data_IF_762751420453
#
_entry.id   IF_762751420453
#
_cell.length_a   1.000
_cell.length_b   1.000
_cell.length_c   1.000
_cell.angle_alpha   90.00
_cell.angle_beta   90.00
_cell.angle_gamma   90.00
#
_symmetry.space_group_name_H-M   'P 1'
#
loop_
_entity.id
_entity.type
_entity.pdbx_description
1 polymer ?
#
# COMPACT_ATOMS: atom_id res chain seq x y z
N UNK A 1 4.97 0.42 30.79
CA UNK A 1 5.74 -0.65 30.42
C UNK A 1 5.36 -2.14 29.79
N UNK A 2 4.84 -2.01 28.88
CA UNK A 2 4.30 -3.18 28.46
C UNK A 2 5.23 -4.47 28.25
N UNK A 3 5.91 -5.39 28.19
CA UNK A 3 7.21 -5.94 28.01
C UNK A 3 6.40 -6.76 26.63
N UNK A 4 7.00 -6.12 25.40
CA UNK A 4 6.88 -6.65 24.20
C UNK A 4 7.19 -7.90 23.84
N UNK A 5 7.08 -8.95 23.05
CA UNK A 5 7.97 -10.17 22.63
C UNK A 5 9.06 -9.90 21.80
N UNK A 6 10.12 -10.64 21.99
CA UNK A 6 11.47 -9.94 21.16
C UNK A 6 11.51 -11.00 20.12
N UNK A 7 11.44 -10.16 18.82
CA UNK A 7 11.84 -10.80 17.88
C UNK A 7 13.29 -11.63 17.87
N UNK A 8 13.01 -12.88 17.21
CA UNK A 8 14.33 -13.66 17.34
C UNK A 8 15.17 -13.70 16.17
N UNK A 9 15.20 -12.79 14.91
CA UNK A 9 16.01 -12.06 14.22
C UNK A 9 15.45 -10.91 13.46
N UNK A 10 16.33 -10.11 12.71
CA UNK A 10 15.80 -8.60 11.76
C UNK A 10 13.94 -9.16 11.69
N UNK A 11 13.49 -8.08 11.45
CA UNK A 11 12.08 -7.76 11.18
C UNK A 11 12.19 -8.11 9.57
N UNK A 12 11.40 -8.20 8.65
CA UNK A 12 11.15 -8.90 7.59
C UNK A 12 10.63 -7.30 6.92
N UNK A 13 11.25 -6.41 6.68
CA UNK A 13 10.34 -5.34 5.74
C UNK A 13 10.03 -5.42 4.41
N UNK A 14 9.13 -4.97 3.47
CA UNK A 14 9.20 -4.30 2.58
C UNK A 14 9.60 -2.80 1.96
N UNK A 15 10.88 -2.63 1.22
CA UNK A 15 11.00 -1.31 0.85
C UNK A 15 10.03 -0.89 -0.08
N UNK A 16 9.49 -1.51 -0.91
CA UNK A 16 8.59 -1.12 -1.89
C UNK A 16 7.57 -0.29 -1.02
N UNK A 17 7.18 -0.70 -0.06
CA UNK A 17 5.95 -0.57 0.84
C UNK A 17 6.36 0.51 2.10
N UNK A 18 7.66 0.51 2.27
CA UNK A 18 8.30 1.84 3.09
C UNK A 18 8.24 3.01 1.80
N UNK A 19 8.77 2.86 0.81
CA UNK A 19 8.41 3.49 -0.23
C UNK A 19 7.04 4.41 -0.01
N UNK A 20 6.06 3.52 -0.50
CA UNK A 20 4.96 3.90 -0.53
C UNK A 20 4.37 4.53 0.07
N UNK A 21 4.40 4.13 1.53
CA UNK A 21 4.49 4.75 2.85
C UNK A 21 5.47 6.19 3.36
N UNK A 22 6.46 6.58 2.63
CA UNK A 22 7.12 7.88 2.58
C UNK A 22 6.56 8.84 1.82
N UNK A 23 6.04 8.25 0.75
CA UNK A 23 5.11 9.31 -0.24
C UNK A 23 3.85 9.46 -0.44
N UNK A 24 3.09 9.06 0.58
CA UNK A 24 1.88 9.57 1.09
C UNK A 24 1.69 9.89 2.44
N UNK A 25 2.27 10.17 3.05
CA UNK A 25 2.41 10.84 4.47
C UNK A 25 2.06 11.78 4.31
N UNK A 26 1.07 12.56 4.32
CA UNK A 26 1.30 14.18 4.66
C UNK A 26 0.33 14.52 6.22
N UNK A 27 -0.20 15.45 5.62
CA UNK A 27 -0.58 16.19 7.14
C UNK A 27 -1.99 15.72 7.40
N UNK A 28 -2.35 15.46 6.53
CA UNK A 28 -3.92 13.97 6.93
C UNK A 28 -4.04 12.83 7.06
N UNK A 29 -2.65 12.08 6.48
CA UNK A 29 -2.32 10.82 6.72
C UNK A 29 -0.78 10.46 7.10
N UNK A 30 -0.91 9.88 8.18
CA UNK A 30 -0.06 9.29 9.51
C UNK A 30 0.52 7.70 8.94
N UNK A 31 1.61 7.48 8.91
CA UNK A 31 1.97 6.24 8.54
C UNK A 31 2.93 5.81 9.88
N UNK A 32 2.79 4.91 10.18
CA UNK A 32 3.76 4.22 11.48
C UNK A 32 4.20 3.17 11.59
N UNK A 33 5.42 2.25 11.65
CA UNK A 33 6.43 1.26 11.80
C UNK A 33 6.62 0.71 12.95
N UNK A 34 5.91 -0.76 13.08
CA UNK A 34 6.07 -1.28 14.47
C UNK A 34 7.32 -1.55 14.66
N UNK A 35 7.75 -1.84 16.02
CA UNK A 35 9.07 -2.39 16.34
C UNK A 35 9.19 -3.52 16.76
N UNK A 36 8.46 -4.34 17.14
CA UNK A 36 8.11 -5.49 17.07
C UNK A 36 7.85 -6.52 16.45
N UNK A 37 7.44 -6.66 15.16
CA UNK A 37 7.02 -7.90 14.50
C UNK A 37 7.07 -6.73 12.92
N UNK A 38 6.86 -5.48 12.45
CA UNK A 38 7.20 -4.83 11.57
C UNK A 38 6.09 -4.53 11.03
N UNK A 39 5.10 -5.02 10.83
CA UNK A 39 3.66 -4.26 9.98
C UNK A 39 3.76 -2.25 10.12
N UNK A 40 3.27 -2.01 9.21
CA UNK A 40 3.20 -0.42 8.96
C UNK A 40 1.37 -0.05 9.16
N UNK A 41 1.15 1.23 10.44
CA UNK A 41 -0.14 1.25 10.68
C UNK A 41 -0.41 2.39 9.22
N UNK A 42 -1.39 2.76 8.41
CA UNK A 42 -1.61 3.71 8.16
C UNK A 42 -3.51 4.55 8.91
N UNK A 43 -2.98 5.36 9.58
CA UNK A 43 -4.21 6.19 10.49
C UNK A 43 -4.03 7.69 9.22
N UNK A 44 -5.84 7.95 8.82
CA UNK A 44 -6.50 8.57 8.14
C UNK A 44 -7.57 9.07 8.77
N UNK A 45 -7.81 10.50 8.86
CA UNK A 45 -8.76 11.36 9.74
C UNK A 45 -10.33 11.05 8.82
N UNK A 46 -9.98 10.50 7.56
CA UNK A 46 -11.39 9.82 6.89
C UNK A 46 -12.01 8.71 8.08
N UNK A 47 -11.33 8.05 8.48
CA UNK A 47 -11.63 7.20 9.46
C UNK A 47 -12.72 6.99 10.44
N UNK A 48 -13.53 6.20 11.22
CA UNK A 48 -14.50 6.10 12.03
C UNK A 48 -14.06 6.99 13.35
N UNK A 49 -14.67 8.31 14.24
CA UNK A 49 -14.10 8.71 15.18
C UNK A 49 -13.81 7.59 16.12
N UNK A 50 -14.72 6.23 16.07
CA UNK A 50 -14.61 5.24 17.46
C UNK A 50 -13.88 4.64 17.59
N UNK A 51 -12.83 4.54 16.38
CA UNK A 51 -11.97 3.44 15.78
C UNK A 51 -10.73 4.36 15.94
N UNK A 52 -10.68 5.92 15.82
CA UNK A 52 -9.51 7.01 15.70
C UNK A 52 -9.26 6.85 17.31
N UNK A 53 -10.02 6.98 18.00
CA UNK A 53 -10.29 7.50 19.54
C UNK A 53 -9.21 6.39 19.95
N UNK A 54 -9.44 4.86 19.49
CA UNK A 54 -9.18 3.63 19.79
C UNK A 54 -7.71 3.61 19.68
N UNK A 55 -7.13 4.13 18.15
CA UNK A 55 -5.85 3.72 17.92
C UNK A 55 -4.97 5.13 18.39
N UNK A 56 -5.45 6.34 18.38
CA UNK A 56 -4.51 7.05 19.38
C UNK A 56 -4.52 6.83 20.56
N UNK A 57 -5.43 6.07 21.34
CA UNK A 57 -5.02 5.74 22.78
C UNK A 57 -3.88 4.56 22.94
N UNK A 58 -4.12 3.72 21.71
CA UNK A 58 -3.58 2.67 21.62
C UNK A 58 -1.60 2.71 21.39
N UNK A 59 -1.58 4.24 20.46
CA UNK A 59 -0.60 4.88 20.27
C UNK A 59 0.38 5.67 21.30
N UNK A 60 -1.03 6.13 22.45
CA UNK A 60 -0.25 7.40 23.43
C UNK A 60 0.08 5.53 24.83
N UNK A 61 -0.49 4.83 25.02
CA UNK A 61 -0.20 3.91 25.99
C UNK A 61 0.89 3.29 25.54
N UNK A 62 1.76 2.93 24.05
CA UNK A 62 2.37 2.02 23.94
C UNK A 62 3.31 3.01 22.98
N UNK A 63 3.72 4.20 23.17
CA UNK A 63 4.51 4.97 22.45
C UNK A 63 5.88 4.75 22.21
N UNK A 64 6.48 3.72 22.97
CA UNK A 64 7.53 3.07 22.76
C UNK A 64 8.11 1.72 21.41
N UNK A 65 6.66 1.41 21.24
CA UNK A 65 6.25 0.48 20.45
C UNK A 65 6.55 1.06 18.66
N UNK A 66 5.84 1.99 18.92
CA UNK A 66 5.77 2.58 17.50
C UNK A 66 6.58 3.76 17.00
N UNK A 67 6.44 4.33 15.79
CA UNK A 67 7.81 4.79 14.60
C UNK A 67 7.11 5.50 13.83
N UNK A 68 6.81 6.83 13.91
CA UNK A 68 6.56 7.98 12.92
C UNK A 68 7.12 8.03 11.50
N UNK A 69 6.62 7.16 10.31
CA UNK A 69 7.51 7.71 9.40
C UNK A 69 7.41 9.05 8.80
N UNK A 70 8.65 9.38 8.40
CA UNK A 70 8.59 10.89 8.25
C UNK A 70 8.03 11.11 6.94
N UNK A 71 7.30 12.05 6.95
CA UNK A 71 6.55 13.43 5.98
C UNK A 71 7.67 13.86 4.86
N UNK A 72 7.57 13.54 3.59
CA UNK A 72 8.25 14.18 2.90
C UNK A 72 7.91 15.70 2.79
N UNK A 73 8.97 16.52 2.95
CA UNK A 73 8.60 18.41 2.72
C UNK A 73 8.76 18.63 1.85
N UNK A 74 8.01 19.51 1.16
CA UNK A 74 7.88 20.25 -0.33
C UNK A 74 9.75 20.58 -1.02
N UNK A 75 10.69 20.70 -0.02
CA UNK A 75 12.19 21.33 -0.22
C UNK A 75 12.67 19.55 -0.21
N UNK A 76 12.82 18.44 -0.03
CA UNK A 76 13.04 17.07 -0.10
C UNK A 76 12.75 16.94 -1.30
N UNK A 77 11.33 16.76 -1.85
CA UNK A 77 10.70 16.15 -3.08
C UNK A 77 11.16 17.15 -4.02
N UNK A 78 11.29 18.53 -4.40
CA UNK A 78 11.54 19.03 -5.22
C UNK A 78 13.37 19.02 -5.35
N UNK A 79 14.49 18.70 -4.69
CA UNK A 79 15.62 18.38 -4.29
C UNK A 79 15.80 17.20 -4.57
N UNK A 80 14.98 15.73 -4.65
CA UNK A 80 15.22 14.56 -5.30
C UNK A 80 14.82 14.56 -6.89
N UNK A 81 13.80 15.32 -7.04
CA UNK A 81 13.58 16.06 -8.38
C UNK A 81 14.76 17.02 -9.20
N UNK A 82 14.93 17.75 -8.58
CA UNK A 82 16.88 18.50 -9.01
C UNK A 82 17.68 17.47 -9.22
N UNK A 83 18.10 16.71 -8.15
CA UNK A 83 19.49 15.56 -8.19
C UNK A 83 19.28 14.83 -9.64
N UNK A 84 17.72 13.90 -9.75
CA UNK A 84 17.54 13.51 -10.97
C UNK A 84 17.91 14.27 -11.99
N UNK A 85 17.26 15.90 -12.10
CA UNK A 85 17.81 16.65 -13.34
C UNK A 85 19.12 16.90 -13.43
N UNK A 86 19.93 16.56 -12.79
CA UNK A 86 21.04 17.13 -12.78
C UNK A 86 22.25 15.58 -13.01
N UNK A 87 21.50 14.65 -12.15
CA UNK A 87 22.45 13.85 -12.56
C UNK A 87 22.06 12.14 -13.76
N UNK A 88 20.78 12.26 -14.13
CA UNK A 88 20.37 11.57 -15.05
C UNK A 88 19.84 12.16 -16.32
N UNK A 89 19.39 13.29 -15.85
CA UNK A 89 18.88 13.97 -17.64
C UNK A 89 20.16 14.45 -18.14
N UNK A 90 20.46 14.07 -19.81
CA UNK A 90 22.00 14.22 -20.25
C UNK A 90 21.33 15.25 -21.45
N UNK A 91 20.23 15.02 -22.04
CA UNK A 91 19.80 15.90 -23.14
C UNK A 91 19.28 17.27 -22.38
N UNK A 92 20.12 18.30 -23.54
CA UNK A 92 20.00 19.63 -22.82
C UNK A 92 18.14 20.17 -23.04
N UNK A 93 17.35 20.16 -24.22
CA UNK A 93 16.32 20.68 -24.60
C UNK A 93 15.07 20.11 -23.17
N UNK A 94 15.55 18.71 -22.94
CA UNK A 94 14.90 18.16 -21.93
C UNK A 94 14.57 18.42 -20.59
N UNK A 95 16.07 18.76 -20.12
CA UNK A 95 16.94 19.38 -18.97
C UNK A 95 16.70 20.62 -18.71
N UNK A 96 16.53 21.58 -19.88
CA UNK A 96 16.08 22.80 -19.36
C UNK A 96 14.70 23.32 -19.10
N UNK A 97 13.96 22.76 -19.58
CA UNK A 97 11.70 22.03 -19.70
C UNK A 97 12.16 21.42 -18.35
N UNK A 98 12.69 20.62 -18.04
CA UNK A 98 12.63 20.28 -16.48
C UNK A 98 12.84 21.36 -15.39
N UNK A 99 13.97 22.09 -15.63
CA UNK A 99 14.26 23.31 -14.76
C UNK A 99 13.47 24.22 -14.69
N UNK A 100 12.61 24.69 -15.55
CA UNK A 100 11.35 25.47 -15.82
C UNK A 100 10.14 24.81 -14.94
N UNK A 101 10.00 23.57 -15.20
CA UNK A 101 8.86 23.38 -13.95
C UNK A 101 9.37 23.10 -13.13
N UNK A 102 10.23 22.76 -12.45
CA UNK A 102 11.18 23.15 -10.85
C UNK A 102 10.60 24.13 -10.28
N UNK A 103 10.38 25.33 -11.26
CA UNK A 103 10.19 26.74 -10.77
C UNK A 103 8.78 27.14 -11.13
N UNK A 104 7.52 25.92 -11.24
CA UNK A 104 6.45 26.54 -11.12
C UNK A 104 5.61 25.61 -9.78
N UNK A 105 4.49 26.65 -9.37
CA UNK A 105 3.82 26.27 -8.22
C UNK A 105 3.53 24.64 -8.07
N UNK A 106 3.36 23.77 -9.51
CA UNK A 106 2.48 22.72 -8.96
C UNK A 106 3.99 21.97 -9.84
N UNK A 107 5.34 22.07 -9.29
CA UNK A 107 6.52 21.43 -9.59
C UNK A 107 6.56 19.88 -10.08
N UNK A 108 5.91 19.19 -8.77
CA UNK A 108 5.98 17.85 -8.86
C UNK A 108 4.53 17.16 -10.19
N UNK A 109 3.70 17.47 -10.04
CA UNK A 109 2.61 16.94 -10.42
C UNK A 109 2.78 17.17 -12.51
N UNK A 110 3.70 18.42 -12.75
CA UNK A 110 4.19 18.76 -13.88
C UNK A 110 5.13 18.02 -14.75
N UNK A 111 5.99 17.40 -13.24
CA UNK A 111 7.40 17.10 -13.22
C UNK A 111 6.89 15.33 -13.99
N UNK A 112 6.16 15.09 -12.92
CA UNK A 112 5.13 13.65 -12.98
C UNK A 112 4.55 13.85 -14.44
N UNK A 113 3.58 14.69 -14.92
CA UNK A 113 2.84 14.85 -16.29
C UNK A 113 4.03 14.54 -17.44
N UNK A 114 5.09 15.38 -17.43
CA UNK A 114 5.88 15.55 -18.18
C UNK A 114 6.94 14.27 -18.79
N UNK A 115 7.10 14.00 -17.73
CA UNK A 115 7.93 12.69 -17.43
C UNK A 115 7.69 11.27 -18.14
N UNK A 116 6.10 11.38 -17.88
CA UNK A 116 5.10 10.20 -18.41
C UNK A 116 5.12 10.35 -19.88
N UNK A 117 5.34 11.46 -20.33
CA UNK A 117 5.17 11.77 -22.16
C UNK A 117 6.71 11.21 -22.74
N UNK A 118 7.76 10.93 -21.50
CA UNK A 118 9.17 10.85 -21.85
C UNK A 118 9.87 9.47 -20.88
N UNK A 119 9.31 8.22 -21.85
CA UNK A 119 9.60 6.92 -21.36
C UNK A 119 10.78 6.49 -21.00
N UNK A 120 11.43 7.13 -22.11
CA UNK A 120 13.37 6.67 -21.50
C UNK A 120 14.16 7.82 -20.31
N UNK A 121 12.45 8.27 -20.17
CA UNK A 121 13.27 9.52 -18.46
C UNK A 121 12.39 8.94 -17.57
N UNK A 122 11.00 8.28 -17.89
CA UNK A 122 10.34 7.94 -16.80
C UNK A 122 11.39 5.91 -16.05
N UNK A 123 11.86 5.91 -17.26
CA UNK A 123 12.78 3.84 -16.37
C UNK A 123 13.76 4.65 -15.80
N UNK A 124 14.38 5.66 -16.13
CA UNK A 124 15.21 6.43 -15.47
C UNK A 124 15.41 6.55 -13.99
N UNK A 125 14.03 7.59 -13.60
CA UNK A 125 13.37 8.09 -12.79
C UNK A 125 13.01 6.77 -11.97
N UNK A 126 12.04 6.01 -12.26
CA UNK A 126 11.79 4.79 -11.71
C UNK A 126 13.10 4.42 -10.88
N UNK A 127 14.33 3.72 -11.38
CA UNK A 127 15.23 3.60 -11.11
C UNK A 127 16.02 4.39 -9.64
N UNK A 128 16.25 5.45 -10.39
CA UNK A 128 17.03 6.82 -9.73
C UNK A 128 16.21 6.84 -8.28
N UNK A 129 14.65 7.22 -8.42
CA UNK A 129 13.72 7.15 -7.04
C UNK A 129 13.87 5.94 -6.13
N UNK A 130 13.79 4.61 -6.83
CA UNK A 130 13.50 3.44 -5.76
C UNK A 130 15.22 3.61 -5.38
N UNK A 131 16.44 4.07 -6.04
CA UNK A 131 17.67 3.86 -5.36
C UNK A 131 17.59 5.19 -4.39
N UNK A 132 17.61 6.58 -4.29
CA UNK A 132 17.41 7.05 -3.82
C UNK A 132 16.92 7.13 -2.21
N UNK A 133 15.22 6.63 -2.55
CA UNK A 133 14.31 6.42 -1.37
C UNK A 133 14.57 5.24 -0.20
N UNK A 134 15.34 4.44 -1.06
CA UNK A 134 15.47 3.04 -0.30
C UNK A 134 17.07 3.27 0.05
N UNK A 135 18.25 4.12 0.20
CA UNK A 135 18.83 4.87 0.95
C UNK A 135 17.84 6.03 1.85
N UNK A 136 17.48 6.73 1.66
CA UNK A 136 16.47 7.23 2.69
C UNK A 136 16.24 6.35 4.20
N UNK A 137 15.50 5.58 3.23
CA UNK A 137 14.58 4.22 4.17
C UNK A 137 15.55 3.13 5.40
N UNK A 138 16.63 3.14 4.47
CA UNK A 138 17.68 2.61 5.66
C UNK A 138 18.53 3.55 6.54
N UNK A 139 18.56 4.97 5.93
CA UNK A 139 19.09 5.69 7.40
C UNK A 139 18.23 5.96 8.05
N UNK A 140 16.64 6.28 7.73
CA UNK A 140 15.66 6.37 9.02
C UNK A 140 16.01 5.12 10.09
N UNK A 141 15.29 4.14 8.67
CA UNK A 141 15.56 2.59 10.07
C UNK A 141 16.91 2.29 11.15
N UNK A 142 17.74 2.97 10.36
CA UNK A 142 19.39 2.75 11.51
C UNK A 142 19.28 3.90 12.49
N UNK A 143 18.64 5.07 12.00
CA UNK A 143 18.84 6.18 12.71
C UNK A 143 17.76 6.14 14.60
N UNK A 144 16.48 5.09 13.53
CA UNK A 144 15.31 4.50 14.64
C UNK A 144 15.93 3.29 15.49
N UNK A 145 17.11 2.80 14.79
CA UNK A 145 17.68 1.60 15.56
C UNK A 145 17.07 0.50 15.31
N UNK A 146 16.21 0.43 14.53
CA UNK A 146 15.45 -1.17 13.59
C UNK A 146 16.64 -2.36 13.50
N UNK A 147 16.07 -3.08 13.70
CA UNK A 147 17.53 -4.18 13.67
C UNK A 147 16.21 -5.04 12.44
N UNK A 148 16.33 -4.68 11.09
CA UNK A 148 15.68 -4.89 9.95
C UNK A 148 16.61 -5.59 8.87
N UNK A 149 15.79 -6.41 7.63
CA UNK A 149 16.57 -6.90 6.58
C UNK A 149 15.19 -6.42 5.48
N UNK A 150 14.73 -5.91 3.96
CA UNK A 150 14.35 -6.61 2.78
C UNK A 150 13.96 -7.28 2.87
N UNK A 151 12.56 -8.05 3.15
CA UNK A 151 12.49 -9.35 1.62
C UNK A 151 12.47 -9.41 0.31
N UNK A 152 12.73 -8.25 -0.29
CA UNK A 152 13.58 -8.46 -1.85
C UNK A 152 14.42 -8.34 -1.85
N UNK A 153 15.23 -8.08 -0.92
CA UNK A 153 16.96 -8.72 -0.46
C UNK A 153 17.18 -10.41 -0.45
N UNK A 154 16.37 -10.83 -0.22
CA UNK A 154 16.47 -12.51 0.42
C UNK A 154 15.87 -13.38 -0.83
N UNK A 155 17.19 -14.63 -0.94
CA UNK A 155 17.25 -15.76 -1.44
C UNK A 155 16.80 -16.67 -0.90
N UNK A 156 15.69 -16.55 -0.70
CA UNK A 156 14.48 -17.52 0.42
C UNK A 156 12.71 -18.00 -0.27
N UNK A 157 12.97 -19.34 -0.01
CA UNK A 157 11.78 -19.48 -0.81
C UNK A 157 10.66 -18.94 -0.15
N UNK A 158 9.08 -18.81 -0.54
CA UNK A 158 8.35 -18.48 -0.14
C UNK A 158 7.56 -18.83 1.35
N UNK A 159 7.90 -20.17 1.35
CA UNK A 159 7.34 -20.92 2.43
C UNK A 159 8.16 -20.49 3.40
N UNK A 160 9.87 -20.88 3.04
CA UNK A 160 10.95 -20.37 4.51
C UNK A 160 10.21 -18.34 4.71
N UNK A 161 10.36 -18.24 4.13
CA UNK A 161 9.86 -16.58 4.88
C UNK A 161 8.72 -16.56 5.34
N UNK A 162 7.61 -17.40 5.21
CA UNK A 162 6.25 -17.29 6.04
C UNK A 162 6.60 -18.33 7.26
N UNK A 163 7.44 -19.25 7.20
CA UNK A 163 7.70 -20.22 8.38
C UNK A 163 8.64 -18.30 8.94
N UNK A 164 9.12 -17.90 8.65
CA UNK A 164 10.15 -16.90 9.44
C UNK A 164 9.25 -16.24 10.20
N UNK A 165 8.23 -15.73 9.54
CA UNK A 165 7.18 -14.48 10.36
C UNK A 165 6.29 -15.25 11.05
N UNK A 166 5.62 -16.34 10.81
CA UNK A 166 4.79 -17.24 12.15
C UNK A 166 5.93 -18.04 13.28
N UNK A 167 7.05 -17.85 12.81
CA UNK A 167 7.68 -18.63 14.27
C UNK A 167 8.62 -17.08 14.61
N UNK A 168 8.66 -15.91 14.71
CA UNK A 168 9.12 -14.70 14.69
C UNK A 168 9.67 -14.25 16.25
N UNK A 169 8.63 -14.88 17.01
CA UNK A 169 9.06 -15.08 18.79
C UNK A 169 9.74 -16.09 19.36
N UNK A 170 9.15 -17.21 18.42
CA UNK A 170 9.60 -18.67 18.95
C UNK A 170 11.33 -18.80 18.77
N UNK A 171 12.02 -18.87 20.15
CA UNK A 171 13.06 -19.35 20.44
C UNK A 171 14.01 -20.81 19.96
N UNK A 172 12.60 -21.62 19.56
CA UNK A 172 13.14 -22.99 19.25
C UNK A 172 12.59 -23.02 17.99
N UNK A 173 13.53 -23.73 16.76
CA UNK A 173 12.63 -23.86 15.62
C UNK A 173 13.10 -24.97 14.96
N UNK A 174 13.01 -24.78 13.91
CA UNK A 174 13.41 -26.78 12.68
C UNK A 174 15.31 -25.98 12.59
N UNK A 175 15.54 -26.54 12.26
CA UNK A 175 16.98 -26.47 11.80
C UNK A 175 17.34 -25.31 10.82
N UNK A 176 16.10 -25.42 9.54
CA UNK A 176 16.19 -24.94 8.28
C UNK A 176 15.64 -23.56 9.10
N UNK A 177 14.71 -23.03 9.73
CA UNK A 177 14.48 -22.23 10.05
C UNK A 177 15.73 -21.19 10.69
N UNK A 178 16.56 -22.10 11.89
CA UNK A 178 17.88 -21.29 12.56
C UNK A 178 19.08 -21.19 11.75
N UNK A 179 19.31 -21.72 10.27
CA UNK A 179 19.99 -21.78 9.67
C UNK A 179 19.72 -20.61 8.83
N UNK A 180 18.23 -20.22 8.33
CA UNK A 180 17.45 -18.99 7.83
C UNK A 180 17.76 -17.68 8.63
N UNK A 181 17.45 -17.72 9.92
CA UNK A 181 17.97 -16.48 10.84
C UNK A 181 19.38 -15.99 10.95
N UNK A 182 20.10 -17.03 10.59
CA UNK A 182 21.75 -16.42 10.78
C UNK A 182 22.29 -16.23 9.50
N UNK A 183 21.54 -16.04 8.51
CA UNK A 183 21.68 -15.70 7.25
C UNK A 183 21.01 -14.18 7.62
N UNK A 184 19.85 -14.03 7.92
CA UNK A 184 19.23 -12.99 8.19
C UNK A 184 20.31 -11.85 9.15
N UNK A 185 20.52 -12.41 9.94
CA UNK A 185 21.43 -11.55 11.36
C UNK A 185 22.81 -11.38 10.39
N UNK A 186 23.38 -11.62 9.40
CA UNK A 186 24.42 -11.62 9.06
C UNK A 186 24.47 -10.58 7.51
N UNK A 187 22.99 -10.76 7.02
CA UNK A 187 22.55 -9.95 6.17
C UNK A 187 22.28 -7.85 6.85
N UNK A 188 21.84 -8.46 7.67
CA UNK A 188 21.18 -7.12 8.56
C UNK A 188 22.36 -6.25 9.21
N UNK A 189 23.76 -7.22 9.08
CA UNK A 189 24.92 -6.40 9.36
C UNK A 189 25.34 -5.56 7.92
N UNK A 190 24.92 -6.23 7.28
CA UNK A 190 25.14 -4.64 5.44
C UNK A 190 24.21 -4.16 5.61
N UNK A 191 23.03 -3.44 5.92
CA UNK A 191 22.76 -2.15 5.82
C UNK A 191 23.12 -1.57 6.91
N UNK A 192 24.40 -1.87 8.38
CA UNK A 192 24.59 -0.64 8.67
C UNK A 192 25.69 -0.97 8.29
N UNK A 193 26.50 -1.39 7.58
CA UNK A 193 27.93 -0.98 6.93
C UNK A 193 27.63 0.54 5.94
N UNK A 194 28.74 0.84 5.81
CA UNK A 194 28.75 2.07 4.95
C UNK A 194 28.19 1.72 3.41
N UNK A 195 28.44 0.35 2.81
CA UNK A 195 28.23 -0.12 1.74
C UNK A 195 26.58 0.07 1.33
N UNK A 196 25.69 0.05 2.12
CA UNK A 196 24.50 0.33 1.73
C UNK A 196 23.92 1.68 1.95
N UNK A 197 24.83 3.01 2.34
CA UNK A 197 24.60 3.94 2.30
C UNK A 197 24.92 4.28 1.13
N UNK A 198 26.06 3.64 0.37
CA UNK A 198 26.65 4.32 -0.94
C UNK A 198 27.36 3.16 -1.74
N UNK A 199 26.08 2.29 -2.31
CA UNK A 199 26.25 1.37 -3.33
C UNK A 199 27.58 1.49 -4.59
N UNK A 200 28.57 1.27 -3.94
CA UNK A 200 30.04 1.54 -5.07
C UNK A 200 29.84 0.54 -6.07
N UNK A 201 29.88 0.78 -7.67
CA UNK A 201 29.91 -0.28 -8.96
C UNK A 201 31.27 -1.44 -8.07
N UNK A 202 31.35 -2.46 -8.32
CA UNK A 202 32.03 -3.75 -7.95
C UNK A 202 33.28 -3.48 -8.77
N UNK A 203 34.28 -2.81 -8.38
CA UNK A 203 35.49 -2.69 -9.05
C UNK A 203 36.34 -3.49 -9.50
N UNK A 204 35.88 -3.88 -10.73
CA UNK A 204 36.74 -5.39 -11.25
C UNK A 204 36.41 -5.48 -12.33
N UNK A 205 36.74 -6.66 -13.13
CA UNK A 205 36.76 -6.87 -14.69
C UNK A 205 35.08 -7.03 -15.02
N UNK A 206 34.96 -6.00 -16.19
CA UNK A 206 33.22 -6.08 -16.70
C UNK A 206 32.98 -7.27 -16.15
N UNK A 207 31.68 -8.00 -15.76
CA UNK A 207 30.90 -9.00 -16.24
C UNK A 207 30.99 -9.35 -17.32
N UNK A 208 30.83 -10.34 -17.50
CA UNK A 208 30.39 -10.98 -18.09
C UNK A 208 28.51 -10.49 -18.44
N UNK A 209 28.13 -9.96 -19.55
CA UNK A 209 26.88 -9.96 -20.28
C UNK A 209 26.14 -11.05 -19.85
N UNK A 210 25.69 -12.07 -19.32
CA UNK A 210 24.21 -12.50 -18.87
C UNK A 210 23.84 -10.77 -18.42
N UNK A 211 22.70 -10.80 -18.95
CA UNK A 211 21.33 -10.01 -18.55
C UNK A 211 21.18 -10.29 -17.32
N UNK A 212 21.16 -9.27 -16.22
CA UNK A 212 20.40 -9.77 -14.78
C UNK A 212 19.53 -9.93 -15.06
N UNK A 213 18.68 -10.66 -14.79
CA UNK A 213 17.16 -11.20 -15.08
C UNK A 213 16.57 -10.93 -13.84
N UNK A 214 15.82 -10.02 -14.06
CA UNK A 214 15.33 -9.81 -12.46
C UNK A 214 13.92 -11.17 -12.21
N UNK A 215 15.02 -11.93 -11.21
CA UNK A 215 13.96 -13.07 -10.58
C UNK A 215 12.99 -12.09 -9.69
N UNK A 216 11.53 -12.07 -10.57
CA UNK A 216 10.58 -11.69 -9.57
C UNK A 216 10.22 -11.75 -8.38
N UNK A 217 10.56 -10.63 -7.49
CA UNK A 217 10.77 -11.06 -6.02
C UNK A 217 9.63 -11.99 -5.15
N UNK A 218 10.25 -13.08 -4.72
CA UNK A 218 9.07 -14.01 -4.43
C UNK A 218 8.30 -13.74 -2.80
N UNK A 219 7.52 -12.81 -3.25
CA UNK A 219 6.33 -11.86 -2.46
C UNK A 219 5.85 -13.07 -1.25
N UNK A 220 6.20 -13.16 -0.08
CA UNK A 220 5.90 -14.28 0.72
C UNK A 220 4.15 -13.41 1.27
N UNK A 221 3.43 -14.07 1.81
CA UNK A 221 2.01 -13.74 2.36
C UNK A 221 2.55 -12.76 3.80
N UNK A 222 1.78 -11.67 3.79
CA UNK A 222 1.62 -11.09 5.12
C UNK A 222 0.73 -11.87 6.40
N UNK A 223 1.75 -12.11 7.65
CA UNK A 223 1.61 -13.05 8.48
C UNK A 223 2.24 -11.91 9.73
N UNK A 224 1.48 -11.33 10.49
CA UNK A 224 1.16 -10.58 12.05
C UNK A 224 0.42 -11.38 12.80
N UNK A 225 1.30 -11.70 14.25
CA UNK A 225 0.39 -12.45 15.35
C UNK A 225 0.69 -11.51 16.51
N UNK A 226 0.51 -10.22 16.72
CA UNK A 226 0.89 -9.61 17.70
C UNK A 226 0.33 -8.30 17.24
N UNK A 227 -0.52 -8.05 16.41
CA UNK A 227 -1.06 -6.44 16.09
C UNK A 227 -2.86 -6.77 17.01
N UNK A 228 -2.00 -5.54 17.89
CA UNK A 228 -3.56 -5.26 18.43
C UNK A 228 -4.64 -4.48 18.01
N UNK A 229 -5.82 -5.17 18.79
CA UNK A 229 -7.11 -5.76 18.78
C UNK A 229 -7.06 -3.94 17.52
N UNK A 230 -6.93 -2.68 18.46
CA UNK A 230 -7.65 -1.41 17.81
C UNK A 230 -6.71 -1.34 16.22
N UNK A 231 -5.27 -1.74 16.50
CA UNK A 231 -4.68 -1.40 15.36
C UNK A 231 -5.11 -2.27 13.92
N UNK A 232 -5.59 -3.47 13.90
CA UNK A 232 -6.17 -4.13 12.82
C UNK A 232 -6.84 -3.74 11.84
N UNK A 233 -7.91 -2.48 12.12
CA UNK A 233 -8.50 -1.57 10.96
C UNK A 233 -7.30 -0.43 10.25
N UNK A 234 -6.01 -0.54 10.40
CA UNK A 234 -5.14 0.65 10.36
C UNK A 234 -3.82 -0.15 9.52
N UNK A 235 -4.08 -1.62 9.36
CA UNK A 235 -3.11 -2.20 8.89
C UNK A 235 -2.87 -2.14 7.16
N UNK A 236 -1.61 -1.08 6.70
CA UNK A 236 -1.41 -1.05 5.52
C UNK A 236 -0.83 -2.36 5.04
N UNK A 237 -1.45 -2.46 4.00
CA UNK A 237 -1.33 -4.09 3.24
C UNK A 237 -1.36 -3.42 1.82
N UNK A 238 -0.10 -2.46 0.94
CA UNK A 238 -0.75 -2.20 -0.70
C UNK A 238 -0.21 -3.46 -1.27
N UNK A 239 -0.87 -3.82 -2.53
CA UNK A 239 -0.41 -5.19 -3.18
C UNK A 239 0.65 -4.47 -4.14
N UNK A 240 1.78 -3.79 -3.99
CA UNK A 240 2.89 -3.58 -4.53
C UNK A 240 3.53 -5.01 -5.16
N UNK A 241 3.61 -5.31 -6.10
CA UNK A 241 4.55 -6.18 -6.83
C UNK A 241 5.60 -5.94 -7.73
N UNK A 242 5.90 -4.51 -8.39
CA UNK A 242 6.59 -4.02 -9.17
C UNK A 242 7.16 -2.39 -8.38
N UNK A 243 8.09 -1.95 -8.51
CA UNK A 243 8.16 -0.17 -8.42
C UNK A 243 7.76 0.96 -9.12
N UNK A 244 7.49 -0.23 -10.64
CA UNK A 244 6.98 0.77 -11.21
C UNK A 244 5.25 0.64 -10.95
N UNK A 245 4.66 0.06 -10.52
CA UNK A 245 3.32 0.11 -9.70
C UNK A 245 3.07 1.18 -8.74
N UNK A 246 4.28 1.76 -8.46
CA UNK A 246 4.45 2.67 -7.47
C UNK A 246 3.98 4.14 -7.99
N UNK A 247 2.94 4.69 -7.71
CA UNK A 247 2.76 6.56 -7.76
C UNK A 247 3.78 7.39 -6.69
N UNK A 248 4.40 7.93 -7.73
CA UNK A 248 5.08 9.00 -7.39
C UNK A 248 4.19 10.28 -6.76
N UNK A 249 3.35 10.24 -6.63
CA UNK A 249 2.15 11.23 -6.36
C UNK A 249 1.53 11.04 -5.32
N UNK A 250 1.43 11.64 -4.30
CA UNK A 250 0.63 11.95 -2.83
C UNK A 250 -0.62 12.08 -2.95
N UNK A 251 -1.53 11.89 -4.13
CA UNK A 251 -2.88 12.49 -4.77
C UNK A 251 -3.57 11.37 -5.36
N UNK A 252 -2.75 10.25 -5.91
CA UNK A 252 -3.56 9.04 -6.57
C UNK A 252 -2.69 8.19 -5.95
N UNK A 253 -3.56 6.81 -6.27
CA UNK A 253 -3.26 5.47 -5.38
C UNK A 253 -2.70 4.57 -6.28
N UNK A 254 -2.97 4.95 -7.81
CA UNK A 254 -2.95 4.02 -8.80
C UNK A 254 -1.45 4.91 -9.90
N UNK A 255 -0.93 4.28 -10.81
CA UNK A 255 -0.50 4.68 -11.83
C UNK A 255 -1.85 5.42 -12.88
N UNK A 256 -2.24 3.99 -13.21
CA UNK A 256 -3.83 4.02 -13.64
C UNK A 256 -4.82 5.22 -13.62
N UNK A 257 -5.02 5.52 -12.49
CA UNK A 257 -5.71 6.73 -12.02
C UNK A 257 -4.85 7.96 -12.21
N UNK A 258 -3.60 8.17 -11.58
CA UNK A 258 -3.31 9.36 -12.07
C UNK A 258 -3.36 9.41 -13.92
N UNK A 259 -2.70 8.23 -14.69
CA UNK A 259 -2.59 8.64 -16.34
C UNK A 259 -4.25 8.98 -16.80
N UNK A 260 -5.43 8.77 -16.06
CA UNK A 260 -6.72 8.62 -16.48
C UNK A 260 -6.90 10.49 -16.09
N UNK A 261 -6.89 11.31 -14.96
CA UNK A 261 -6.62 12.41 -14.12
C UNK A 261 -5.63 13.62 -15.59
N UNK A 262 -4.26 12.18 -16.32
CA UNK A 262 -3.37 13.30 -17.06
C UNK A 262 -4.55 13.63 -18.59
N UNK A 263 -5.50 12.16 -18.28
CA UNK A 263 -6.27 12.85 -20.04
C UNK A 263 -7.42 13.14 -20.10
N UNK A 264 -7.46 14.00 -18.72
CA UNK A 264 -8.65 14.73 -18.58
C UNK A 264 -9.89 14.23 -18.69
N UNK A 265 -9.82 13.23 -18.11
CA UNK A 265 -11.38 12.46 -18.35
C UNK A 265 -11.94 11.88 -16.96
N UNK A 266 -12.01 12.93 -16.33
CA UNK A 266 -13.11 12.78 -14.69
C UNK A 266 -14.32 11.49 -14.56
N UNK A 267 -14.13 11.49 -15.91
CA UNK A 267 -15.72 10.07 -16.07
C UNK A 267 -14.90 8.68 -15.94
N UNK A 268 -13.67 8.99 -16.08
CA UNK A 268 -12.58 7.56 -15.86
C UNK A 268 -12.46 7.28 -14.40
N UNK A 269 -12.39 8.45 -13.54
CA UNK A 269 -11.88 8.17 -12.23
C UNK A 269 -13.35 7.46 -11.47
N UNK A 270 -14.95 8.30 -11.73
CA UNK A 270 -15.64 7.40 -11.39
C UNK A 270 -15.92 6.22 -11.43
N UNK A 271 -15.28 5.37 -13.06
CA UNK A 271 -15.03 4.37 -13.87
C UNK A 271 -14.22 3.36 -13.18
N UNK A 272 -13.15 4.11 -12.82
CA UNK A 272 -11.84 3.10 -11.83
C UNK A 272 -12.35 2.87 -10.34
N UNK A 273 -13.03 3.63 -9.80
CA UNK A 273 -13.57 3.26 -8.98
C UNK A 273 -14.69 2.46 -8.58
N UNK A 274 -15.35 2.36 -9.67
CA UNK A 274 -16.25 1.55 -9.40
C UNK A 274 -15.86 0.13 -9.88
N UNK A 275 -14.94 -0.21 -11.02
CA UNK A 275 -14.16 -1.25 -10.97
C UNK A 275 -13.34 -1.60 -9.60
N UNK A 276 -12.59 -1.22 -9.69
CA UNK A 276 -11.77 -1.21 -8.11
C UNK A 276 -12.85 -1.99 -7.04
N UNK A 277 -13.68 -1.20 -6.48
CA UNK A 277 -14.76 -1.65 -6.02
C UNK A 277 -15.97 -3.17 -6.42
N UNK A 278 -15.66 -3.36 -8.19
CA UNK A 278 -16.13 -4.84 -8.39
C UNK A 278 -15.36 -5.56 -7.70
N UNK A 279 -13.93 -5.65 -8.43
CA UNK A 279 -12.75 -6.41 -8.34
C UNK A 279 -12.90 -6.72 -6.57
N UNK A 280 -13.00 -5.68 -5.78
CA UNK A 280 -12.58 -5.89 -4.40
C UNK A 280 -14.11 -7.22 -3.84
N UNK A 281 -14.89 -6.03 -4.54
CA UNK A 281 -16.38 -7.16 -4.02
C UNK A 281 -16.38 -8.91 -4.45
N UNK A 282 -15.72 -8.79 -5.92
CA UNK A 282 -15.27 -10.05 -6.48
C UNK A 282 -14.70 -11.17 -5.63
N UNK A 283 -13.33 -10.82 -4.81
CA UNK A 283 -12.33 -11.27 -3.96
C UNK A 283 -12.97 -11.42 -2.80
N UNK A 284 -13.96 -10.38 -1.84
CA UNK A 284 -14.64 -10.76 -1.17
C UNK A 284 -15.70 -11.88 -1.64
N UNK A 285 -16.21 -11.65 -2.35
CA UNK A 285 -17.43 -13.32 -2.30
C UNK A 285 -16.25 -14.51 -2.61
N UNK A 286 -14.69 -14.69 -3.75
CA UNK A 286 -14.36 -15.62 -3.45
C UNK A 286 -14.20 -16.26 -1.91
N UNK A 287 -13.50 -14.66 -0.62
CA UNK A 287 -13.29 -15.27 0.08
C UNK A 287 -14.20 -15.07 1.33
N UNK A 288 -15.55 -14.99 0.79
CA UNK A 288 -16.65 -15.43 1.82
C UNK A 288 -17.07 -17.50 1.86
N UNK A 289 -16.89 -17.39 0.33
CA UNK A 289 -17.43 -18.87 -0.23
C UNK A 289 -16.26 -19.71 0.39
N UNK A 290 -15.08 -19.67 -0.01
CA UNK A 290 -13.78 -20.17 0.51
C UNK A 290 -13.78 -20.50 2.19
N UNK A 291 -14.47 -19.64 2.89
CA UNK A 291 -14.86 -19.45 4.11
C UNK A 291 -16.15 -20.57 4.81
N UNK A 292 -17.03 -20.25 3.85
CA UNK A 292 -18.20 -21.44 3.48
C UNK A 292 -19.49 -20.43 4.39
N UNK A 293 -19.33 -19.10 4.28
CA UNK A 293 -20.57 -18.53 4.47
C UNK A 293 -21.93 -18.56 3.95
N UNK A 294 -21.56 -18.93 2.52
CA UNK A 294 -22.63 -19.24 1.43
C UNK A 294 -23.88 -19.83 1.68
N UNK A 295 -23.69 -20.78 3.33
CA UNK A 295 -24.73 -21.65 3.54
C UNK A 295 -25.52 -20.69 4.89
N UNK A 296 -25.56 -20.34 5.39
CA UNK A 296 -26.84 -19.61 6.37
C UNK A 296 -28.06 -19.05 5.40
N UNK A 297 -28.75 -19.65 5.13
CA UNK A 297 -30.62 -19.59 4.21
C UNK A 297 -30.64 -18.26 3.93
N UNK A 298 -31.05 -17.74 3.39
CA UNK A 298 -31.89 -16.75 2.98
C UNK A 298 -33.42 -17.48 3.69
N UNK A 299 -33.95 -17.77 4.85
CA UNK A 299 -35.15 -17.99 5.54
C UNK A 299 -36.14 -16.79 5.32
N UNK A 300 -37.32 -16.71 5.34
CA UNK A 300 -38.51 -16.14 5.33
C UNK A 300 -38.20 -15.46 6.20
N UNK A 301 -38.43 -13.74 6.05
CA UNK A 301 -38.85 -12.93 7.24
C UNK A 301 -40.54 -12.34 6.82
N UNK A 302 -40.91 -12.81 6.01
CA UNK A 302 -42.47 -11.99 5.65
C UNK A 302 -43.22 -13.79 5.99
N UNK A 303 -43.17 -14.52 6.85
CA UNK A 303 -44.14 -15.51 7.77
C UNK A 303 -45.87 -14.87 7.91
N UNK A 304 -47.04 -15.22 7.61
CA UNK A 304 -48.29 -14.72 8.65
C UNK A 304 -47.68 -14.72 10.23
N UNK A 305 -48.84 -13.52 10.75
CA UNK A 305 -49.29 -13.78 12.40
C UNK A 305 -50.40 -13.30 12.08
N UNK A 306 -51.89 -14.01 11.61
CA UNK A 306 -52.97 -13.48 11.70
C UNK A 306 -53.52 -12.86 13.40
N UNK A 307 -53.98 -12.12 13.82
CA UNK A 307 -54.87 -11.91 14.82
C UNK A 307 -55.43 -10.74 14.80
N UNK A 308 -57.07 -10.84 15.66
CA UNK A 308 -57.93 -9.93 15.00
C UNK A 308 -58.11 -8.68 16.40
N UNK A 309 -58.47 -7.35 16.12
CA UNK A 309 -59.55 -6.83 16.89
C UNK A 309 -60.24 -5.20 16.40
N UNK A 310 -60.84 -5.42 15.61
CA UNK A 310 -62.14 -4.43 15.84
C UNK A 310 -61.93 -2.73 15.99
N UNK A 311 -62.77 -2.10 15.03
CA UNK A 311 -64.00 -1.28 15.19
C UNK A 311 -63.53 0.50 14.55
N UNK A 312 -64.96 1.14 13.83
CA UNK A 312 -65.68 2.15 14.00
C UNK A 312 -64.63 3.38 12.68
N UNK A 313 -65.43 3.09 11.70
CA UNK A 313 -66.20 4.37 10.89
C UNK A 313 -65.12 6.01 10.74
N UNK A 314 -64.53 6.00 9.51
CA UNK A 314 -65.62 6.49 7.98
C UNK A 314 -65.24 6.80 6.97
N UNK A 315 -66.43 7.56 6.45
CA UNK A 315 -67.14 7.51 4.97
C UNK A 315 -66.37 8.51 4.51
N UNK A 316 -65.97 7.81 2.67
CA UNK A 316 -66.46 9.63 1.71
C UNK A 316 -66.13 9.21 0.15
N UNK A 317 -66.82 8.45 -0.33
CA UNK A 317 -67.59 8.85 -1.91
C UNK A 317 -66.76 8.90 -2.86
N UNK A 318 -66.35 8.20 -3.83
CA UNK A 318 -66.47 8.09 -5.47
C UNK A 318 -65.35 8.70 -6.43
N UNK A 319 -65.30 8.60 -7.60
CA UNK A 319 -65.85 8.26 -8.89
C UNK A 319 -65.17 7.08 -9.51
N UNK A 320 -66.14 6.19 -10.29
CA UNK A 320 -65.11 4.92 -10.85
C UNK A 320 -66.01 6.09 -12.43
N UNK A 321 -65.12 5.39 -14.07
CA UNK A 321 -65.56 4.94 -15.07
C UNK A 321 -64.66 4.18 -15.94
N UNK A 322 -65.12 3.10 -16.45
CA UNK A 322 -64.99 2.76 -17.54
C UNK A 322 -66.18 2.98 -18.73
N UNK A 323 -66.23 1.67 -19.61
CA UNK A 323 -65.04 1.36 -20.70
C UNK A 323 -64.89 1.93 -22.19
N UNK A 324 -64.31 1.00 -22.96
CA UNK A 324 -65.16 -0.15 -23.91
C UNK A 324 -64.06 -0.21 -25.37
N UNK A 325 -63.29 -1.35 -25.21
CA UNK A 325 -63.34 -2.56 -26.39
C UNK A 325 -62.54 -1.48 -27.70
N UNK A 326 -62.03 -2.42 -28.48
CA UNK A 326 -61.92 -3.23 -30.14
C UNK A 326 -61.10 -3.11 -30.68
N UNK A 327 -59.63 -3.33 -31.29
CA UNK A 327 -59.64 -3.95 -32.68
C UNK A 327 -58.84 -3.61 -33.55
N UNK A 328 -57.75 -4.28 -34.04
CA UNK A 328 -57.22 -4.06 -35.06
C UNK A 328 -58.10 -3.92 -36.26
N UNK A 329 -57.87 -3.57 -37.78
CA UNK A 329 -56.80 -4.39 -38.75
C UNK A 329 -56.63 -3.13 -39.73
N UNK A 330 -55.58 -3.44 -39.99
CA UNK A 330 -54.84 -3.03 -41.72
C UNK A 330 -55.64 -2.82 -43.18
N UNK A 331 -55.01 -1.81 -43.40
CA UNK A 331 -54.69 -1.51 -44.97
C UNK A 331 -53.16 -1.39 -45.01
#
# INVERSE_FOLDING_TARGET
MTTYPVPQNPLLLRVLRLMDAFSKSDDERDFYLDRVEGFILYIDLDKDQEDLDKIYQELEENADRYCLIPKLTFYEVKKIMETFINEKIYDIDTKEKFLEILQSKNAREQFLEFIYDHESELEKWQQFYVERSRIRIIEWLRNNKFHFVFEEDLDFTKHVLEQLKIHLFDAKVSKEISQARQLLLNKAKVYYSNEALNPRPKRGRPPKQSAKVEAEATISSDIYTKVPQAARRFLFLPEITSASSITFSEKFDTEAEFLAHLRGSGRVEDQLNLTNLSERFASLKELSAKLGYDSLSSGDFFGDDDDDDDEEEKKVVTKAKSPTKRRKKSS
#
